data_IF_597720075364
#
_entry.id   IF_597720075364
#
_cell.length_a   1.000
_cell.length_b   1.000
_cell.length_c   1.000
_cell.angle_alpha   90.00
_cell.angle_beta   90.00
_cell.angle_gamma   90.00
#
_symmetry.space_group_name_H-M   'P 1'
#
loop_
_entity.id
_entity.type
_entity.pdbx_description
1 polymer ?
#
# COMPACT_ATOMS: atom_id res chain seq x y z
N UNK A 1 1.01 -2.38 10.61
CA UNK A 1 0.47 -1.50 9.19
C UNK A 1 1.41 0.00 9.12
N UNK A 2 1.69 0.62 9.58
CA UNK A 2 2.12 2.58 9.03
C UNK A 2 3.09 2.16 8.23
N UNK A 3 4.09 1.39 8.60
CA UNK A 3 5.18 1.34 7.87
C UNK A 3 4.59 0.82 6.44
N UNK A 4 3.96 0.42 5.98
CA UNK A 4 3.54 -0.09 4.81
C UNK A 4 2.72 1.11 3.87
N UNK A 5 1.95 2.20 4.60
CA UNK A 5 1.32 3.11 4.47
C UNK A 5 2.20 4.19 4.32
N UNK A 6 3.29 4.27 4.70
CA UNK A 6 4.42 4.66 4.34
C UNK A 6 5.09 4.72 3.11
N UNK A 7 5.35 3.47 2.87
CA UNK A 7 6.11 3.06 1.63
C UNK A 7 5.00 3.27 0.21
N UNK A 8 3.88 2.98 0.59
CA UNK A 8 2.99 3.08 -0.52
C UNK A 8 2.98 4.38 -0.86
N UNK A 9 3.26 5.44 0.14
CA UNK A 9 3.03 7.05 -0.08
C UNK A 9 4.14 7.43 -0.13
N UNK A 10 5.10 6.96 0.08
CA UNK A 10 6.76 7.67 -0.75
C UNK A 10 7.26 6.89 -1.97
N UNK A 11 7.11 5.88 -2.02
CA UNK A 11 7.39 4.46 -2.87
C UNK A 11 6.57 4.53 -4.04
N UNK A 12 7.08 4.38 -5.20
CA UNK A 12 6.18 3.47 -6.49
C UNK A 12 6.39 2.06 -6.28
N UNK A 13 6.69 1.68 -5.26
CA UNK A 13 7.08 -0.05 -5.03
C UNK A 13 6.60 -0.50 -5.55
N UNK A 14 6.66 -1.78 -6.07
CA UNK A 14 5.97 -3.17 -6.51
C UNK A 14 5.28 -3.07 -5.20
N UNK A 15 4.02 -4.18 -5.09
CA UNK A 15 3.08 -4.56 -4.03
C UNK A 15 3.66 -5.58 -3.42
N UNK A 16 4.47 -6.56 -4.53
CA UNK A 16 4.95 -7.68 -3.29
C UNK A 16 6.25 -7.14 -2.40
N UNK A 17 7.03 -6.57 -3.21
CA UNK A 17 7.76 -5.40 -2.63
C UNK A 17 7.65 -5.29 -1.03
N UNK A 18 6.66 -4.23 -0.88
CA UNK A 18 6.07 -3.63 -0.22
C UNK A 18 5.55 -4.65 1.21
N UNK A 19 4.91 -5.57 0.40
CA UNK A 19 4.69 -6.96 1.41
C UNK A 19 5.26 -7.69 2.10
N UNK A 20 6.69 -8.20 1.08
CA UNK A 20 8.18 -8.47 1.44
C UNK A 20 8.58 -7.79 2.85
N UNK A 21 8.71 -6.44 2.73
CA UNK A 21 9.55 -5.46 4.15
C UNK A 21 8.84 -5.17 5.30
N UNK A 22 6.93 -5.79 4.90
CA UNK A 22 6.27 -5.83 6.20
C UNK A 22 6.80 -7.27 7.16
N UNK A 23 6.50 -8.53 6.33
CA UNK A 23 7.23 -9.24 6.44
C UNK A 23 5.94 -10.58 6.00
N UNK A 24 5.20 -10.34 4.76
CA UNK A 24 4.34 -10.94 4.72
C UNK A 24 5.36 -11.58 3.24
N UNK A 25 5.00 -12.99 3.21
CA UNK A 25 5.81 -13.78 1.95
C UNK A 25 4.93 -13.41 0.39
N UNK A 26 3.54 -13.49 0.53
CA UNK A 26 2.71 -12.97 -0.50
C UNK A 26 2.15 -11.94 -0.21
N UNK A 27 1.70 -11.14 -1.76
CA UNK A 27 1.19 -10.16 -1.73
C UNK A 27 -0.51 -9.83 -1.79
N UNK A 28 -1.42 -10.85 -1.66
CA UNK A 28 -2.32 -11.37 -1.43
C UNK A 28 -2.49 -11.48 0.26
N UNK A 29 -1.99 -12.26 0.70
CA UNK A 29 -1.66 -12.12 2.11
C UNK A 29 -1.76 -10.72 2.56
N UNK A 30 -1.12 -10.42 2.60
CA UNK A 30 -0.67 -8.65 2.69
C UNK A 30 -2.05 -7.91 2.19
N UNK A 31 -2.57 -7.53 0.64
CA UNK A 31 -3.85 -7.26 0.34
C UNK A 31 -4.93 -7.38 1.52
N UNK A 32 -5.29 -8.97 1.97
CA UNK A 32 -6.00 -9.37 2.87
C UNK A 32 -5.85 -8.52 3.71
N UNK A 33 -4.65 -8.51 5.14
CA UNK A 33 -4.62 -8.19 5.69
C UNK A 33 -4.44 -6.40 6.08
N UNK A 34 -4.16 -6.08 5.03
CA UNK A 34 -4.27 -4.32 4.65
C UNK A 34 -5.85 -4.28 4.43
N UNK A 35 -6.55 -4.50 3.99
CA UNK A 35 -7.68 -4.31 3.44
C UNK A 35 -8.77 -4.38 4.84
N UNK A 36 -8.29 -5.57 5.84
CA UNK A 36 -9.52 -5.42 7.16
C UNK A 36 -8.71 -4.36 7.85
N UNK A 37 -7.49 -4.00 7.78
CA UNK A 37 -6.77 -3.19 8.62
C UNK A 37 -6.90 -1.70 8.56
N UNK A 38 -7.11 -1.65 7.09
CA UNK A 38 -7.24 -0.28 6.21
C UNK A 38 -8.67 0.58 5.92
N UNK A 39 -9.19 -0.91 5.47
CA UNK A 39 -10.70 -0.84 5.22
C UNK A 39 -11.16 -0.90 3.67
N UNK A 40 -9.63 -0.40 2.65
CA UNK A 40 -9.63 -0.76 1.72
C UNK A 40 -8.55 -1.20 0.89
N UNK A 41 -8.23 -1.89 -0.10
CA UNK A 41 -7.75 -2.79 -0.87
C UNK A 41 -6.05 -1.59 -1.11
N UNK A 42 -5.21 -2.39 -0.95
CA UNK A 42 -3.83 -1.43 -1.12
C UNK A 42 -3.35 -0.47 -2.36
N UNK A 43 -3.85 -1.65 -3.38
CA UNK A 43 -3.57 -1.11 -4.88
C UNK A 43 -4.99 0.35 -5.30
N UNK A 44 -5.78 0.14 -4.14
CA UNK A 44 -6.68 1.19 -4.31
C UNK A 44 -6.40 2.47 -3.49
N UNK A 45 -6.01 2.42 -1.84
CA UNK A 45 -5.12 3.29 -1.49
C UNK A 45 -3.86 3.77 -2.31
N UNK A 46 -3.18 3.42 -3.03
CA UNK A 46 -1.66 3.85 -3.89
C UNK A 46 -2.25 5.00 -4.90
N UNK A 47 -3.72 4.34 -5.75
CA UNK A 47 -4.13 4.80 -6.39
C UNK A 47 -5.16 6.12 -5.75
N UNK A 48 -5.45 6.04 -4.95
CA UNK A 48 -6.04 7.72 -4.31
C UNK A 48 -5.01 8.46 -3.95
N UNK A 49 -3.88 8.22 -3.43
CA UNK A 49 -2.57 8.46 -2.96
C UNK A 49 -2.05 9.65 -4.13
N UNK A 50 -1.96 9.02 -5.32
CA UNK A 50 -1.44 9.42 -6.66
C UNK A 50 -2.15 10.75 -6.96
N UNK A 51 -3.48 10.40 -7.19
CA UNK A 51 -4.23 10.83 -7.69
C UNK A 51 -4.54 12.44 -6.28
N UNK A 52 -4.38 12.30 -4.94
CA UNK A 52 -3.84 13.65 -4.49
C UNK A 52 -2.47 13.92 -4.66
N UNK A 53 -1.08 13.21 -4.41
CA UNK A 53 -0.39 14.04 -5.10
C UNK A 53 -0.89 14.62 -6.54
N UNK A 54 -1.19 14.18 -7.81
CA UNK A 54 -1.44 15.07 -8.84
C UNK A 54 -2.02 16.56 -8.58
N UNK A 55 -3.08 16.34 -7.54
CA UNK A 55 -3.38 17.65 -7.48
C UNK A 55 -2.87 18.90 -6.80
N UNK A 56 -2.22 18.74 -5.87
CA UNK A 56 -1.46 18.92 -5.14
C UNK A 56 -0.45 19.56 -6.12
N UNK A 57 0.21 19.61 -7.45
CA UNK A 57 0.82 20.36 -8.04
C UNK A 57 0.17 20.81 -9.36
#
# INVERSE_FOLDING_TARGET
MSLAKDRIAHSNDAMRVVAQQVGYESESAFSTAFKRQVGCAPRRYVASLKLKAQADA
#
